data_IF_595210076349
#
_entry.id   IF_595210076349
#
_cell.length_a   1.000
_cell.length_b   1.000
_cell.length_c   1.000
_cell.angle_alpha   90.00
_cell.angle_beta   90.00
_cell.angle_gamma   90.00
#
_symmetry.space_group_name_H-M   'P 1'
#
loop_
_entity.id
_entity.type
_entity.pdbx_description
1 polymer ?
#
# COMPACT_ATOMS: atom_id res chain seq x y z
N UNK A 1 -0.42 -4.11 -45.87
CA UNK A 1 -1.36 -2.47 -45.34
C UNK A 1 -1.28 -1.17 -44.80
N UNK A 2 -1.57 -0.20 -45.21
CA UNK A 2 -1.12 0.85 -44.62
C UNK A 2 -1.28 1.08 -43.07
N UNK A 3 -1.05 2.20 -42.46
CA UNK A 3 -0.76 2.20 -41.05
C UNK A 3 -2.43 3.29 -40.93
N UNK A 4 -3.03 2.95 -39.96
CA UNK A 4 -4.53 3.60 -40.12
C UNK A 4 -4.72 5.00 -39.75
N UNK A 5 -3.50 5.78 -39.48
CA UNK A 5 -3.43 6.93 -38.63
C UNK A 5 -2.04 7.71 -39.27
N UNK A 6 -2.83 9.13 -39.46
CA UNK A 6 -1.56 10.19 -39.74
C UNK A 6 -0.57 10.48 -38.43
N UNK A 7 0.68 11.15 -38.60
CA UNK A 7 1.54 11.62 -37.30
C UNK A 7 0.54 13.00 -36.82
N UNK A 8 -0.36 13.38 -37.78
CA UNK A 8 -1.20 14.67 -36.71
C UNK A 8 -2.03 14.19 -35.97
N UNK A 9 -2.54 13.00 -35.91
CA UNK A 9 -3.28 12.20 -34.85
C UNK A 9 -2.81 11.42 -33.59
N UNK A 10 -1.61 11.88 -33.98
CA UNK A 10 -0.80 10.94 -32.23
C UNK A 10 -1.01 12.24 -31.38
N UNK A 11 -1.07 11.87 -30.42
CA UNK A 11 -1.51 13.27 -29.44
C UNK A 11 -1.17 12.35 -27.57
N UNK A 12 -0.18 13.13 -27.05
CA UNK A 12 0.59 12.72 -25.95
C UNK A 12 -0.33 13.45 -24.75
N UNK A 13 -1.28 12.19 -24.16
CA UNK A 13 -2.33 13.03 -22.91
C UNK A 13 -1.55 12.50 -21.90
N UNK A 14 -1.41 13.38 -20.43
CA UNK A 14 -0.68 12.64 -19.74
C UNK A 14 -0.14 12.39 -18.83
N UNK A 15 0.33 11.33 -17.92
CA UNK A 15 1.64 10.53 -17.72
C UNK A 15 1.27 9.16 -17.78
N UNK A 16 2.34 8.45 -17.45
CA UNK A 16 2.24 7.02 -17.55
C UNK A 16 3.71 6.75 -16.69
N UNK A 17 3.61 5.70 -15.85
CA UNK A 17 4.55 4.63 -15.57
C UNK A 17 4.73 3.22 -15.46
N UNK A 18 5.38 2.46 -15.96
CA UNK A 18 5.46 1.14 -15.94
C UNK A 18 6.89 0.64 -15.03
N UNK A 19 6.01 -0.18 -14.00
CA UNK A 19 7.01 -0.36 -12.89
C UNK A 19 7.37 -2.34 -13.14
N UNK A 20 8.56 -2.59 -13.16
CA UNK A 20 8.36 -4.46 -13.80
C UNK A 20 9.02 -4.84 -12.31
N UNK A 21 8.21 -5.43 -11.95
CA UNK A 21 7.83 -6.31 -10.88
C UNK A 21 9.15 -8.06 -10.70
N UNK A 22 9.53 -7.70 -10.19
CA UNK A 22 10.58 -8.87 -10.00
C UNK A 22 10.90 -9.64 -8.99
N UNK A 23 10.64 -11.07 -9.11
CA UNK A 23 11.41 -12.04 -7.52
C UNK A 23 12.77 -11.72 -7.61
N UNK A 24 13.13 -10.70 -7.10
CA UNK A 24 14.50 -10.09 -6.28
C UNK A 24 14.24 -9.94 -5.10
N UNK A 25 15.24 -9.66 -4.44
CA UNK A 25 15.78 -8.90 -3.50
C UNK A 25 16.46 -7.69 -3.13
N UNK A 26 16.19 -6.58 -3.21
CA UNK A 26 16.40 -5.15 -3.41
C UNK A 26 17.39 -5.33 -2.52
N UNK A 27 17.76 -5.63 -0.93
CA UNK A 27 18.12 -5.46 0.16
C UNK A 27 19.50 -6.21 -0.24
N UNK A 28 19.43 -7.43 -0.98
CA UNK A 28 20.61 -8.34 -1.35
C UNK A 28 21.05 -8.28 -2.55
N UNK A 29 21.00 -6.91 -2.81
CA UNK A 29 21.74 -6.52 -3.83
C UNK A 29 21.03 -7.29 -5.26
N UNK A 30 19.73 -7.10 -5.20
CA UNK A 30 18.67 -7.56 -6.33
C UNK A 30 18.88 -9.02 -6.73
N UNK A 31 19.36 -10.02 -5.54
CA UNK A 31 19.21 -11.11 -6.05
C UNK A 31 18.55 -11.49 -6.28
N UNK A 32 17.92 -12.72 -7.26
CA UNK A 32 16.61 -13.77 -7.88
C UNK A 32 16.06 -14.54 -6.49
N UNK A 33 15.27 -14.07 -6.28
CA UNK A 33 13.68 -15.22 -5.26
C UNK A 33 13.81 -16.36 -5.98
N UNK A 34 14.11 -16.94 -5.94
CA UNK A 34 13.89 -18.76 -6.63
C UNK A 34 12.19 -19.21 -5.38
N UNK A 35 10.75 -19.49 -5.77
CA UNK A 35 10.09 -20.23 -4.65
C UNK A 35 8.81 -19.78 -5.55
N UNK A 36 7.84 -20.41 -4.67
CA UNK A 36 6.59 -20.25 -4.89
C UNK A 36 6.06 -19.54 -4.28
N UNK A 37 5.08 -18.56 -5.41
CA UNK A 37 4.19 -17.67 -4.58
C UNK A 37 3.16 -18.31 -4.01
N UNK A 38 3.00 -18.06 -2.67
CA UNK A 38 2.03 -18.38 -1.86
C UNK A 38 0.71 -17.55 -1.69
N UNK A 39 0.84 -16.23 -1.99
CA UNK A 39 -0.31 -15.20 -2.40
C UNK A 39 0.18 -14.42 -3.30
N UNK A 40 -1.21 -14.00 -4.12
CA UNK A 40 -1.15 -12.72 -4.75
C UNK A 40 -2.44 -12.10 -5.34
N UNK A 41 -2.45 -11.07 -4.38
CA UNK A 41 -3.37 -9.80 -4.61
C UNK A 41 -2.78 -8.63 -5.27
N UNK A 42 -3.19 -9.08 -6.57
CA UNK A 42 -3.23 -7.57 -7.41
C UNK A 42 -4.13 -6.29 -7.83
N UNK A 43 -3.63 -4.97 -7.57
CA UNK A 43 -4.40 -4.23 -7.38
C UNK A 43 -5.31 -3.97 -8.53
N UNK A 44 -6.46 -3.35 -8.62
CA UNK A 44 -7.54 -3.38 -9.35
C UNK A 44 -7.72 -1.52 -9.60
N UNK A 45 -7.89 -0.83 -10.27
CA UNK A 45 -8.11 0.08 -10.50
C UNK A 45 -8.17 0.61 -12.60
N UNK A 46 -9.43 1.74 -12.66
CA UNK A 46 -8.76 2.61 -13.75
C UNK A 46 -7.90 2.59 -14.37
N UNK A 47 -7.15 3.06 -13.91
CA UNK A 47 -5.82 4.14 -14.20
C UNK A 47 -4.91 2.61 -14.02
N UNK A 48 -4.92 1.81 -13.83
CA UNK A 48 -3.43 0.19 -13.50
C UNK A 48 -4.19 -0.17 -14.46
N UNK A 49 -2.88 -0.65 -15.61
CA UNK A 49 -2.76 -2.14 -16.57
C UNK A 49 -1.70 -2.96 -15.77
N UNK A 50 -1.90 -3.72 -15.94
CA UNK A 50 -1.26 -5.04 -15.60
C UNK A 50 -0.85 -6.04 -17.13
N UNK A 51 -0.05 -6.18 -17.27
CA UNK A 51 0.42 -7.65 -17.86
C UNK A 51 0.89 -8.62 -17.02
N UNK A 52 0.77 -9.77 -16.41
CA UNK A 52 1.04 -10.66 -16.08
C UNK A 52 0.91 -12.08 -16.73
N UNK A 53 2.11 -12.72 -15.97
CA UNK A 53 1.87 -14.39 -16.96
C UNK A 53 1.80 -15.57 -15.56
N UNK A 54 1.77 -14.89 -14.04
CA UNK A 54 2.36 -15.93 -12.93
C UNK A 54 0.69 -15.48 -12.09
N UNK A 55 0.05 -17.06 -11.29
CA UNK A 55 -0.76 -16.40 -10.06
C UNK A 55 -0.27 -17.36 -9.18
N UNK A 56 -1.37 -17.47 -7.89
CA UNK A 56 -0.61 -17.80 -6.34
C UNK A 56 -0.55 -19.22 -6.83
N UNK A 57 0.01 -19.75 -6.81
CA UNK A 57 1.12 -21.26 -6.57
C UNK A 57 1.60 -21.71 -7.63
N UNK A 58 1.89 -20.70 -7.94
CA UNK A 58 3.45 -21.06 -9.71
C UNK A 58 4.29 -20.42 -8.78
N UNK A 59 5.11 -21.05 -9.86
CA UNK A 59 6.51 -21.44 -9.32
C UNK A 59 7.51 -20.83 -9.78
N UNK A 60 8.76 -19.49 -9.56
CA UNK A 60 9.56 -18.99 -9.84
C UNK A 60 10.62 -19.42 -9.86
N UNK A 61 11.25 -20.17 -11.08
CA UNK A 61 12.09 -20.79 -11.42
C UNK A 61 13.09 -20.15 -12.02
N UNK A 62 14.45 -20.69 -11.33
CA UNK A 62 15.91 -20.46 -11.95
C UNK A 62 15.88 -20.68 -13.25
N UNK A 63 15.38 -20.49 -14.19
CA UNK A 63 15.79 -20.98 -15.88
C UNK A 63 15.35 -19.56 -16.37
N UNK A 64 14.18 -18.65 -15.91
CA UNK A 64 13.56 -17.67 -16.65
C UNK A 64 14.15 -16.92 -15.89
N UNK A 65 13.84 -15.39 -16.59
CA UNK A 65 13.47 -14.38 -15.83
C UNK A 65 12.79 -13.97 -15.10
N UNK A 66 13.22 -13.97 -13.88
CA UNK A 66 12.67 -13.50 -12.69
C UNK A 66 11.38 -12.56 -12.67
N UNK A 67 10.90 -12.17 -13.88
CA UNK A 67 9.92 -11.38 -14.08
C UNK A 67 8.52 -11.68 -13.60
N UNK A 68 7.77 -10.91 -12.15
CA UNK A 68 5.83 -11.41 -12.26
C UNK A 68 5.45 -10.77 -13.08
N UNK A 69 4.89 -9.32 -13.08
CA UNK A 69 4.56 -8.82 -13.95
C UNK A 69 5.17 -7.66 -14.42
N UNK A 70 4.50 -6.60 -15.20
CA UNK A 70 4.88 -5.24 -15.57
C UNK A 70 3.18 -4.41 -14.85
N UNK A 71 3.35 -3.15 -13.96
CA UNK A 71 2.51 -3.06 -13.42
C UNK A 71 2.40 -1.32 -14.58
N UNK A 72 1.44 -0.90 -15.06
CA UNK A 72 1.38 0.09 -15.51
C UNK A 72 0.38 1.08 -15.07
N UNK A 73 0.89 2.43 -14.58
CA UNK A 73 0.21 3.41 -13.87
C UNK A 73 -0.62 4.25 -15.19
N UNK A 74 -1.40 4.94 -15.34
CA UNK A 74 -1.37 6.29 -16.41
C UNK A 74 -1.84 7.32 -15.19
N UNK A 75 -1.82 8.63 -15.39
CA UNK A 75 -3.03 9.85 -14.89
C UNK A 75 -3.10 11.08 -15.48
N UNK A 76 -3.32 11.60 -15.62
CA UNK A 76 -3.65 13.38 -15.92
C UNK A 76 -2.45 13.92 -15.66
N UNK A 77 -1.33 14.11 -14.95
CA UNK A 77 0.12 14.13 -14.89
C UNK A 77 1.46 13.66 -14.27
N UNK A 78 2.31 14.04 -13.89
CA UNK A 78 3.01 12.65 -13.26
C UNK A 78 3.43 12.85 -12.06
N UNK A 79 3.26 13.86 -11.24
CA UNK A 79 2.81 13.85 -9.93
C UNK A 79 1.31 13.08 -9.57
N UNK A 80 0.43 13.12 -10.00
CA UNK A 80 -0.88 12.23 -10.00
C UNK A 80 -0.56 10.64 -10.20
N UNK A 81 0.51 10.57 -11.39
CA UNK A 81 0.15 9.36 -11.37
C UNK A 81 1.76 8.43 -10.78
N UNK A 82 2.24 9.31 -9.92
CA UNK A 82 3.70 8.64 -8.73
C UNK A 82 2.72 8.31 -7.78
N UNK A 83 1.55 9.42 -6.91
CA UNK A 83 0.71 9.22 -6.22
C UNK A 83 -0.23 8.06 -6.10
N UNK A 84 -0.51 7.81 -7.43
CA UNK A 84 -1.38 6.61 -8.11
C UNK A 84 -0.24 5.33 -8.18
N UNK A 85 0.60 5.29 -8.24
CA UNK A 85 1.73 3.92 -8.71
C UNK A 85 2.32 3.86 -7.10
N UNK A 86 1.93 4.91 -6.04
CA UNK A 86 2.24 4.73 -4.81
C UNK A 86 1.28 3.84 -3.91
N UNK A 87 -0.02 4.24 -4.20
CA UNK A 87 -0.69 3.50 -4.25
C UNK A 87 -1.28 1.85 -4.31
N UNK A 88 -1.16 1.93 -5.95
CA UNK A 88 -0.80 0.43 -6.30
C UNK A 88 -0.02 -0.34 -5.89
N UNK A 89 0.99 -0.05 -5.45
CA UNK A 89 2.37 -0.63 -5.04
C UNK A 89 1.87 -1.05 -3.75
N UNK A 90 1.66 -0.49 -2.90
CA UNK A 90 0.87 -1.12 -1.51
C UNK A 90 -0.21 -1.99 -1.87
N UNK A 91 -1.01 -1.47 -2.21
CA UNK A 91 -1.82 -2.91 -2.57
C UNK A 91 -1.51 -4.10 -3.13
N UNK A 92 -0.54 -4.56 -4.18
CA UNK A 92 0.54 -5.19 -4.41
C UNK A 92 0.71 -6.27 -3.42
N UNK A 93 -0.08 -6.74 -3.17
CA UNK A 93 0.67 -8.76 -2.18
C UNK A 93 1.04 -9.56 -3.06
N UNK A 94 2.47 -9.64 -2.72
CA UNK A 94 3.23 -10.73 -3.06
C UNK A 94 3.44 -11.85 -1.55
N UNK A 95 3.53 -12.85 -2.13
CA UNK A 95 4.01 -13.77 -0.82
C UNK A 95 4.74 -15.02 -1.02
N UNK A 96 5.90 -15.18 -0.51
CA UNK A 96 6.16 -16.82 -0.77
C UNK A 96 7.81 -16.29 -1.44
N UNK A 97 7.57 -15.06 -1.91
CA UNK A 97 8.87 -14.44 -2.68
C UNK A 97 9.14 -13.47 -2.45
N UNK A 98 10.73 -12.67 -2.77
CA UNK A 98 11.10 -11.40 -2.34
C UNK A 98 10.96 -10.77 -3.25
N UNK A 99 10.58 -9.97 -3.47
CA UNK A 99 9.89 -8.54 -5.13
C UNK A 99 10.83 -7.23 -4.63
N UNK A 100 11.23 -6.87 -6.21
CA UNK A 100 11.60 -5.12 -5.91
C UNK A 100 10.48 -4.69 -5.74
N UNK A 101 9.22 -4.65 -5.08
CA UNK A 101 8.04 -3.55 -4.80
C UNK A 101 8.86 -2.93 -3.69
N UNK A 102 9.23 -2.95 -2.40
CA UNK A 102 9.95 -2.08 -1.86
C UNK A 102 11.09 -1.11 -2.77
N UNK A 103 11.67 -1.61 -3.38
CA UNK A 103 12.50 -0.83 -4.36
C UNK A 103 11.66 0.33 -4.98
N UNK A 104 10.71 -0.33 -5.95
CA UNK A 104 10.05 0.73 -6.40
C UNK A 104 9.18 2.16 -6.09
N UNK A 105 8.75 1.74 -4.50
CA UNK A 105 8.23 2.44 -3.23
C UNK A 105 9.31 3.21 -3.12
N UNK A 106 10.74 3.24 -2.40
CA UNK A 106 11.77 3.67 -2.34
C UNK A 106 11.62 5.09 -3.21
N UNK A 107 11.95 4.28 -4.44
CA UNK A 107 12.42 5.24 -6.07
C UNK A 107 11.25 6.42 -6.30
N UNK A 108 10.21 5.96 -5.67
CA UNK A 108 9.29 6.94 -5.99
C UNK A 108 8.98 8.10 -4.92
N UNK A 109 9.58 7.60 -3.80
CA UNK A 109 9.86 8.42 -2.63
C UNK A 109 10.91 9.52 -2.74
N UNK A 110 12.02 9.35 -3.55
CA UNK A 110 12.69 10.52 -3.72
C UNK A 110 12.62 11.67 -4.39
N UNK A 111 13.53 12.82 -3.98
CA UNK A 111 13.10 14.10 -4.69
C UNK A 111 13.74 14.10 -6.28
N UNK A 112 14.41 13.45 -6.37
CA UNK A 112 15.08 13.59 -7.80
C UNK A 112 13.98 12.59 -8.90
N UNK A 113 13.83 11.52 -8.60
CA UNK A 113 12.59 11.01 -9.35
C UNK A 113 11.41 11.60 -9.76
N UNK A 114 11.01 12.40 -7.75
CA UNK A 114 9.76 13.51 -8.34
C UNK A 114 9.79 14.73 -9.17
N UNK A 115 10.74 15.47 -9.28
CA UNK A 115 11.24 16.41 -9.67
C UNK A 115 11.62 15.72 -11.61
N UNK A 116 11.84 14.72 -12.00
CA UNK A 116 12.37 14.45 -13.12
C UNK A 116 14.22 14.74 -13.38
N UNK A 117 14.95 14.84 -11.80
CA UNK A 117 15.99 15.56 -11.68
C UNK A 117 17.19 13.86 -12.21
N UNK A 118 17.31 12.80 -12.64
CA UNK A 118 17.89 11.26 -12.48
C UNK A 118 18.37 11.28 -13.77
N UNK A 119 19.50 10.39 -13.60
CA UNK A 119 20.59 9.78 -14.90
C UNK A 119 20.29 8.46 -14.81
N UNK A 120 21.52 7.88 -15.84
CA UNK A 120 21.48 6.16 -15.44
C UNK A 120 22.33 5.74 -14.50
N UNK A 121 23.23 6.74 -13.65
CA UNK A 121 23.80 6.43 -12.71
C UNK A 121 23.25 6.51 -11.63
N UNK A 122 21.73 7.19 -11.38
CA UNK A 122 21.25 7.79 -10.22
C UNK A 122 21.09 6.45 -9.09
N UNK A 123 20.27 5.47 -9.37
CA UNK A 123 20.21 4.05 -8.82
C UNK A 123 21.46 3.57 -8.11
N UNK A 124 23.31 3.90 -8.17
CA UNK A 124 23.83 3.10 -7.82
C UNK A 124 24.64 4.36 -7.44
N UNK A 125 24.32 5.99 -7.15
CA UNK A 125 24.33 7.42 -6.39
C UNK A 125 23.45 6.63 -4.87
N UNK A 126 22.53 6.83 -5.38
CA UNK A 126 21.25 7.08 -4.16
C UNK A 126 21.21 5.89 -3.24
N UNK A 127 20.90 4.44 -4.50
CA UNK A 127 20.01 3.50 -3.40
C UNK A 127 21.30 2.55 -2.57
N UNK A 128 20.87 2.37 -1.30
CA UNK A 128 21.79 1.08 -0.60
C UNK A 128 20.68 0.52 -0.06
N UNK A 129 21.05 -0.63 0.36
CA UNK A 129 19.72 -1.39 1.45
C UNK A 129 19.34 -0.54 2.48
N UNK A 130 20.24 0.17 3.39
CA UNK A 130 19.82 1.08 4.08
C UNK A 130 18.28 1.96 4.21
N UNK A 131 18.38 2.49 2.41
CA UNK A 131 17.00 3.13 2.57
C UNK A 131 16.10 2.45 2.71
N UNK A 132 15.56 1.00 2.23
CA UNK A 132 14.34 0.52 2.64
C UNK A 132 14.26 0.06 4.09
N UNK A 133 15.58 -0.15 4.75
CA UNK A 133 14.86 0.08 6.82
C UNK A 133 14.22 1.52 6.70
N UNK A 134 14.78 2.44 6.14
CA UNK A 134 13.95 3.48 6.46
C UNK A 134 12.81 3.97 5.61
N UNK A 135 12.57 3.49 5.02
CA UNK A 135 11.30 3.53 4.37
C UNK A 135 10.19 2.49 4.98
N UNK A 136 10.74 1.36 5.13
CA UNK A 136 10.35 0.46 6.25
C UNK A 136 9.60 1.14 7.34
N UNK A 137 10.65 2.37 8.25
CA UNK A 137 10.44 2.67 9.51
C UNK A 137 9.61 3.87 9.42
N UNK A 138 9.71 4.55 8.33
CA UNK A 138 8.32 5.68 7.95
C UNK A 138 7.25 4.87 8.15
N UNK A 139 6.86 4.05 7.31
CA UNK A 139 6.44 3.17 6.81
C UNK A 139 5.19 2.96 8.31
N UNK A 140 6.34 2.18 8.65
CA UNK A 140 5.71 1.92 10.45
C UNK A 140 5.05 3.19 11.33
N UNK A 141 5.70 4.15 10.81
CA UNK A 141 5.25 5.67 11.09
C UNK A 141 3.88 6.11 10.87
N UNK A 142 3.83 6.24 9.36
CA UNK A 142 2.94 6.20 8.60
C UNK A 142 1.35 5.48 9.73
N UNK A 143 0.94 6.75 9.61
CA UNK A 143 -1.26 6.26 10.71
C UNK A 143 -2.12 5.45 9.66
N UNK A 144 -1.03 5.37 7.87
CA UNK A 144 -2.39 4.28 7.33
C UNK A 144 -1.12 2.87 7.07
N UNK A 145 0.28 2.98 7.66
CA UNK A 145 0.33 1.54 6.81
C UNK A 145 -0.09 -0.03 7.92
N UNK A 146 -0.10 -0.56 7.10
CA UNK A 146 -0.48 -1.86 7.44
C UNK A 146 0.44 -2.73 7.73
N UNK A 147 0.66 -3.77 8.99
CA UNK A 147 1.98 -4.70 8.88
C UNK A 147 0.53 -6.14 8.68
N UNK A 148 1.20 -6.56 8.13
CA UNK A 148 0.22 -8.30 7.72
C UNK A 148 0.96 -9.32 8.99
N UNK A 149 -0.09 -9.93 9.91
CA UNK A 149 0.28 -10.51 10.60
C UNK A 149 -1.24 -11.94 10.53
N UNK A 150 -0.13 -13.00 10.42
CA UNK A 150 -1.27 -14.56 10.08
C UNK A 150 -2.48 -14.19 10.85
N UNK A 151 -4.09 -14.58 9.82
CA UNK A 151 -4.55 -15.71 10.18
C UNK A 151 -6.29 -15.07 10.32
N UNK A 152 -6.82 -14.16 8.94
CA UNK A 152 -8.12 -14.45 9.61
C UNK A 152 -9.10 -13.14 9.59
N UNK A 153 -8.53 -12.34 9.79
CA UNK A 153 -9.25 -10.73 10.13
C UNK A 153 -8.16 -9.37 9.38
N UNK A 154 -8.37 -8.69 9.03
CA UNK A 154 -8.42 -7.61 8.58
C UNK A 154 -8.06 -6.50 9.25
N UNK A 155 -7.16 -5.44 9.91
CA UNK A 155 -6.96 -4.55 10.92
C UNK A 155 -6.30 -3.77 10.71
N UNK A 156 -7.04 -2.68 10.47
CA UNK A 156 -6.73 -1.02 10.16
C UNK A 156 -6.84 0.21 11.51
N UNK A 157 -5.55 0.49 11.51
CA UNK A 157 -5.87 1.61 12.72
C UNK A 157 -6.01 3.08 12.30
N UNK A 158 -6.85 3.94 13.18
CA UNK A 158 -6.58 5.24 12.51
C UNK A 158 -6.70 5.84 13.69
N UNK A 159 -5.84 7.03 13.92
CA UNK A 159 -5.80 7.65 15.13
C UNK A 159 -6.88 9.02 14.55
N UNK A 160 -7.66 9.13 15.92
CA UNK A 160 -8.48 10.03 16.27
C UNK A 160 -8.48 11.12 17.21
N UNK A 161 -8.78 12.31 16.44
CA UNK A 161 -8.39 13.40 17.97
C UNK A 161 -9.70 13.95 18.09
N UNK A 162 -10.24 13.95 19.38
CA UNK A 162 -11.48 14.15 20.38
C UNK A 162 -11.27 15.65 20.39
N UNK A 163 -12.37 17.11 20.12
CA UNK A 163 -11.90 17.81 20.04
C UNK A 163 -12.75 18.30 21.74
N UNK A 164 -13.73 17.69 21.70
CA UNK A 164 -14.54 17.92 22.71
C UNK A 164 -14.00 17.66 24.37
N UNK A 165 -13.10 16.76 24.28
CA UNK A 165 -11.98 16.45 25.12
C UNK A 165 -10.74 16.60 25.20
N UNK A 166 -10.44 16.85 24.22
CA UNK A 166 -8.99 17.33 24.36
C UNK A 166 -7.95 16.21 23.95
N UNK A 167 -8.19 14.68 23.65
CA UNK A 167 -8.08 13.38 23.54
C UNK A 167 -7.68 12.63 22.49
N UNK A 168 -6.81 11.85 22.44
CA UNK A 168 -6.32 11.06 21.51
C UNK A 168 -6.84 9.65 21.77
N UNK A 169 -7.07 9.07 20.80
CA UNK A 169 -7.46 7.22 20.59
C UNK A 169 -7.01 7.26 19.16
N UNK A 170 -6.75 5.60 19.21
CA UNK A 170 -6.52 4.47 18.49
C UNK A 170 -7.55 4.21 17.97
N UNK A 171 -7.98 3.79 16.98
CA UNK A 171 -9.47 2.92 16.66
C UNK A 171 -8.59 1.82 16.07
N UNK A 172 -8.88 0.47 16.22
CA UNK A 172 -8.90 -0.67 15.13
C UNK A 172 -10.15 -1.06 14.66
N UNK A 173 -10.12 -1.05 13.48
CA UNK A 173 -10.75 -1.39 12.80
C UNK A 173 -10.81 -3.06 12.34
N UNK A 174 -11.67 -3.51 12.58
CA UNK A 174 -11.31 -5.19 12.19
C UNK A 174 -12.75 -5.60 10.88
N UNK A 175 -11.90 -5.90 10.23
CA UNK A 175 -13.15 -6.24 8.97
C UNK A 175 -13.06 -8.08 9.10
N UNK A 176 -14.29 -8.47 9.34
CA UNK A 176 -14.52 -9.99 9.41
C UNK A 176 -15.39 -10.44 7.96
N UNK A 177 -14.59 -11.46 7.67
CA UNK A 177 -15.29 -12.43 7.07
C UNK A 177 -17.00 -12.33 6.82
N UNK A 178 -17.49 -12.01 7.60
CA UNK A 178 -19.08 -11.83 7.51
C UNK A 178 -19.45 -10.22 6.77
N UNK A 179 -18.26 -9.65 6.46
CA UNK A 179 -18.56 -8.79 6.15
C UNK A 179 -19.14 -7.35 6.73
N UNK A 180 -18.53 -7.77 7.86
CA UNK A 180 -18.88 -6.55 8.84
C UNK A 180 -17.35 -6.04 9.39
N UNK A 181 -17.31 -4.58 9.48
CA UNK A 181 -16.42 -4.19 10.07
C UNK A 181 -16.72 -3.56 11.74
N UNK A 182 -15.99 -3.85 12.15
CA UNK A 182 -15.94 -3.44 14.10
C UNK A 182 -14.45 -2.29 14.39
N UNK A 183 -15.76 -1.18 14.56
CA UNK A 183 -14.55 -0.65 15.68
C UNK A 183 -13.98 -0.62 17.06
N UNK A 184 -12.67 -0.95 17.53
CA UNK A 184 -12.42 -0.71 18.80
C UNK A 184 -11.58 0.41 19.26
N UNK A 185 -11.98 1.42 19.84
CA UNK A 185 -10.84 2.17 20.29
C UNK A 185 -10.03 2.02 21.51
N UNK A 186 -9.29 2.38 21.61
CA UNK A 186 -7.79 2.55 22.28
C UNK A 186 -7.09 3.48 22.89
N UNK A 187 -6.87 3.73 24.12
CA UNK A 187 -6.49 5.18 24.89
C UNK A 187 -4.75 5.33 24.56
N UNK A 188 -4.53 6.44 24.55
CA UNK A 188 -3.27 6.48 24.47
C UNK A 188 -2.34 5.64 25.35
N UNK A 189 -2.81 5.33 26.41
CA UNK A 189 -2.03 4.18 27.31
C UNK A 189 -2.19 2.69 27.02
N UNK A 190 -3.21 2.77 25.65
CA UNK A 190 -3.31 1.06 25.24
C UNK A 190 -4.05 0.34 25.81
N UNK A 191 -4.85 1.24 26.61
CA UNK A 191 -6.26 0.04 27.49
C UNK A 191 -7.41 0.20 26.10
N UNK A 192 -8.12 -0.81 26.53
CA UNK A 192 -9.21 -1.14 25.01
C UNK A 192 -10.53 -1.04 25.29
N UNK A 193 -11.31 -0.17 25.09
CA UNK A 193 -12.81 0.09 25.62
C UNK A 193 -13.29 -1.26 25.21
N UNK A 194 -14.62 -0.89 26.22
CA UNK A 194 -15.41 -1.94 26.70
C UNK A 194 -16.43 -2.67 25.54
N UNK A 195 -16.76 -3.69 24.98
CA UNK A 195 -17.77 -3.75 23.79
C UNK A 195 -19.16 -2.57 23.74
N UNK A 196 -19.56 -2.59 24.45
CA UNK A 196 -20.79 -1.31 24.64
C UNK A 196 -20.15 0.28 23.92
N UNK A 197 -18.88 0.05 24.17
CA UNK A 197 -18.17 1.41 23.42
C UNK A 197 -17.76 1.23 21.77
N UNK A 198 -17.66 -0.09 21.58
CA UNK A 198 -17.36 0.05 20.43
C UNK A 198 -18.46 -0.13 19.54
N UNK A 199 -18.38 -0.26 18.00
CA UNK A 199 -19.39 -0.40 16.72
C UNK A 199 -19.35 -1.00 15.71
N UNK A 200 -20.02 -1.69 14.96
CA UNK A 200 -19.82 -2.21 14.34
C UNK A 200 -21.22 -2.01 12.88
N UNK A 201 -20.61 -2.01 11.87
CA UNK A 201 -21.20 -2.04 10.51
C UNK A 201 -21.20 -2.80 9.24
N UNK A 202 -21.88 -2.74 8.43
CA UNK A 202 -21.59 -3.30 7.04
C UNK A 202 -20.55 -2.68 6.22
N UNK A 203 -20.26 -1.38 6.71
CA UNK A 203 -19.71 -0.26 5.79
C UNK A 203 -18.90 0.51 6.71
N UNK A 204 -17.26 0.60 6.11
CA UNK A 204 -16.14 1.06 6.44
C UNK A 204 -16.12 2.86 7.23
N UNK A 205 -16.97 3.36 6.06
CA UNK A 205 -17.35 4.83 6.95
C UNK A 205 -18.36 5.34 7.97
N UNK A 206 -19.36 3.74 7.77
CA UNK A 206 -20.73 3.98 8.80
C UNK A 206 -20.04 3.50 10.10
N UNK A 207 -19.06 2.68 10.13
CA UNK A 207 -18.62 2.50 11.29
C UNK A 207 -17.77 3.43 11.99
N UNK A 208 -16.85 3.95 11.14
CA UNK A 208 -16.07 5.28 11.44
C UNK A 208 -16.25 6.02 12.28
N UNK A 209 -17.44 6.51 11.61
CA UNK A 209 -18.60 7.97 11.80
C UNK A 209 -19.15 7.66 12.98
N UNK A 210 -20.02 6.66 13.04
CA UNK A 210 -20.13 6.13 14.27
C UNK A 210 -19.86 6.00 15.91
N UNK A 211 -18.19 5.55 15.70
CA UNK A 211 -17.12 4.97 16.64
C UNK A 211 -16.91 6.89 17.09
N UNK A 212 -16.77 7.94 16.20
CA UNK A 212 -16.18 9.22 16.18
C UNK A 212 -17.33 9.74 17.37
N UNK A 213 -18.46 9.51 17.21
CA UNK A 213 -19.49 9.95 17.47
C UNK A 213 -19.41 9.40 18.96
N UNK A 214 -19.21 8.34 19.58
CA UNK A 214 -18.59 7.77 20.69
C UNK A 214 -17.80 8.33 21.53
N UNK A 215 -16.72 8.51 20.37
CA UNK A 215 -15.70 9.34 21.36
C UNK A 215 -15.49 11.01 21.74
N UNK A 216 -16.46 11.51 20.92
CA UNK A 216 -17.06 12.88 21.40
C UNK A 216 -18.18 13.04 22.23
N UNK A 217 -18.37 11.91 22.43
CA UNK A 217 -20.20 11.73 23.50
C UNK A 217 -19.87 12.18 25.08
N UNK A 218 -18.79 11.72 25.43
CA UNK A 218 -18.22 11.07 26.64
C UNK A 218 -17.10 11.57 27.11
N UNK A 219 -16.52 11.78 28.45
CA UNK A 219 -14.81 11.65 28.73
C UNK A 219 -14.44 10.36 28.73
N UNK A 220 -13.24 10.58 28.49
CA UNK A 220 -12.11 9.08 28.04
C UNK A 220 -12.53 8.32 29.27
N UNK A 221 -12.26 8.48 30.64
CA UNK A 221 -12.50 7.73 31.84
C UNK A 221 -14.22 6.85 31.87
N UNK A 222 -14.42 7.27 30.99
CA UNK A 222 -16.44 6.98 31.14
C UNK A 222 -16.22 5.97 29.76
N UNK A 223 -15.06 5.78 28.96
CA UNK A 223 -15.61 5.29 27.56
C UNK A 223 -14.68 4.10 27.65
N UNK A 224 -13.56 3.90 28.41
CA UNK A 224 -12.76 2.79 28.87
C UNK A 224 -12.38 2.30 30.36
N UNK A 225 -14.17 2.54 31.12
CA UNK A 225 -14.44 2.26 32.34
C UNK A 225 -15.92 1.44 31.65
#
# INVERSE_FOLDING_TARGET
>A
KPIPFKQSDVKFKGHAIEFRLYAESPEKNFMPAIGKISKLNRPEADFIREDFALEAGDEISPFYDAMISKLIIRAKDRTACIEQSLSALKDYEIEGVETSIPFHKWILGTSEFKEGGFDIGFVEREFNPECLKELAARELKDPSHIQHENGLEFIEQFRFFSPEFNSHYVIELIHRNDGIFVAIPKSQDGKIAPPKNRRASNGKNAVLKAITEVLNSKPPQEIFN
#
